data_IF_434827228654
#
_entry.id   IF_434827228654
#
_cell.length_a   1.000
_cell.length_b   1.000
_cell.length_c   1.000
_cell.angle_alpha   90.00
_cell.angle_beta   90.00
_cell.angle_gamma   90.00
#
_symmetry.space_group_name_H-M   'P 1'
#
loop_
_entity.id
_entity.type
_entity.pdbx_description
1 polymer ?
#
# COMPACT_ATOMS: atom_id res chain seq x y z
N UNK A 1 -3.66 28.75 -2.56
CA UNK A 1 -3.61 27.91 -3.24
C UNK A 1 -4.05 26.84 -2.32
N UNK A 2 -3.47 26.49 -1.42
CA UNK A 2 -4.10 25.71 0.11
C UNK A 2 -4.98 26.10 1.03
N UNK A 3 -4.99 28.11 1.09
CA UNK A 3 -5.57 28.54 1.88
C UNK A 3 -7.22 28.69 1.35
N UNK A 4 -7.02 28.34 0.22
CA UNK A 4 -8.59 28.65 -0.90
C UNK A 4 -9.26 27.65 -1.13
N UNK A 5 -8.35 26.18 -1.42
CA UNK A 5 -9.11 25.17 -0.77
C UNK A 5 -9.97 24.72 -0.13
N UNK A 6 -8.93 25.28 1.75
CA UNK A 6 -8.64 25.00 2.97
C UNK A 6 -10.85 25.75 3.41
N UNK A 7 -10.50 26.94 3.17
CA UNK A 7 -12.04 28.14 2.88
C UNK A 7 -12.84 27.45 2.28
N UNK A 8 -12.72 27.13 1.10
CA UNK A 8 -13.60 26.39 0.33
C UNK A 8 -14.41 25.16 0.98
N UNK A 9 -13.34 24.38 1.35
CA UNK A 9 -13.98 23.21 2.20
C UNK A 9 -14.98 23.59 3.20
N UNK A 10 -14.57 24.54 4.24
CA UNK A 10 -15.17 25.07 5.54
C UNK A 10 -16.38 25.78 5.08
N UNK A 11 -16.43 26.12 3.75
CA UNK A 11 -17.78 26.91 3.33
C UNK A 11 -18.95 25.88 2.86
N UNK A 12 -18.41 24.97 2.33
CA UNK A 12 -19.25 24.38 1.05
C UNK A 12 -19.64 23.12 2.63
N UNK A 13 -19.01 22.50 3.20
CA UNK A 13 -19.34 21.18 4.33
C UNK A 13 -19.52 22.01 5.42
N UNK A 14 -20.24 23.28 5.87
CA UNK A 14 -20.14 23.79 7.39
C UNK A 14 -18.80 22.90 8.35
N UNK A 15 -17.88 23.01 8.17
CA UNK A 15 -16.87 22.40 8.76
C UNK A 15 -15.76 22.91 8.87
N UNK A 16 -15.13 22.65 10.15
CA UNK A 16 -13.64 22.95 10.53
C UNK A 16 -12.43 22.18 10.15
N UNK A 17 -11.20 22.67 9.90
CA UNK A 17 -10.61 21.49 9.04
C UNK A 17 -9.24 21.74 9.86
N UNK A 18 -9.04 20.23 10.62
CA UNK A 18 -7.69 20.29 11.10
C UNK A 18 -6.95 19.00 10.85
N UNK A 19 -5.58 19.56 10.30
CA UNK A 19 -4.76 19.19 9.83
C UNK A 19 -3.99 17.46 10.26
N UNK A 20 -4.19 16.74 9.64
CA UNK A 20 -4.08 15.52 10.25
C UNK A 20 -2.61 14.87 9.73
N UNK A 21 -2.03 14.28 11.32
CA UNK A 21 -0.56 13.43 11.35
C UNK A 21 -0.51 12.31 10.80
N UNK A 22 -0.28 12.28 9.24
CA UNK A 22 -0.58 10.92 8.70
C UNK A 22 -0.36 11.28 7.28
N UNK A 23 -0.13 10.35 5.92
CA UNK A 23 0.05 10.71 5.08
C UNK A 23 0.86 11.44 4.15
N UNK A 24 2.29 10.92 3.84
CA UNK A 24 3.91 11.66 3.69
C UNK A 24 3.83 11.85 2.29
N UNK A 25 2.77 11.51 1.13
CA UNK A 25 2.26 12.39 -0.29
C UNK A 25 1.81 13.20 -0.55
N UNK A 26 0.58 13.49 0.58
CA UNK A 26 -0.56 14.28 0.62
C UNK A 26 -1.26 15.15 1.78
N UNK A 27 -2.13 15.76 1.40
CA UNK A 27 -2.46 16.75 2.20
C UNK A 27 -3.65 16.16 2.93
N UNK A 28 -3.56 15.62 3.97
CA UNK A 28 -4.78 15.12 4.71
C UNK A 28 -5.65 16.12 6.07
N UNK A 29 -6.41 16.29 5.63
CA UNK A 29 -7.48 17.00 6.99
C UNK A 29 -8.47 16.24 7.35
N UNK A 30 -9.22 16.32 8.70
CA UNK A 30 -10.09 15.99 9.09
C UNK A 30 -11.09 17.36 9.25
N UNK A 31 -12.45 16.89 8.64
CA UNK A 31 -13.65 17.71 8.35
C UNK A 31 -14.50 17.68 9.69
N UNK A 32 -13.91 18.21 10.97
CA UNK A 32 -14.83 18.20 11.91
C UNK A 32 -16.01 18.71 11.56
N UNK A 33 -17.14 18.21 12.12
CA UNK A 33 -18.64 18.32 11.89
C UNK A 33 -19.74 17.06 12.73
N UNK A 34 -21.00 17.31 12.67
CA UNK A 34 -21.62 16.30 12.96
C UNK A 34 -21.36 14.52 12.78
N UNK A 35 -21.00 14.76 11.66
CA UNK A 35 -20.80 13.54 10.63
C UNK A 35 -19.22 13.90 10.55
N UNK A 36 -18.26 13.23 10.92
CA UNK A 36 -16.52 13.65 10.58
C UNK A 36 -16.62 12.82 9.00
N UNK A 37 -15.38 13.79 8.15
CA UNK A 37 -15.22 13.50 7.20
C UNK A 37 -13.54 13.38 7.10
N UNK A 38 -13.05 13.01 5.80
CA UNK A 38 -11.68 13.05 5.68
C UNK A 38 -11.30 14.03 4.08
N UNK A 39 -10.64 14.93 4.04
CA UNK A 39 -10.55 15.78 2.88
C UNK A 39 -9.21 14.91 2.20
N UNK A 40 -8.62 14.35 1.42
CA UNK A 40 -7.20 14.36 0.76
C UNK A 40 -6.56 15.26 -0.43
N UNK A 41 -5.83 16.08 -0.46
CA UNK A 41 -5.65 17.20 -1.34
C UNK A 41 -4.34 17.01 -1.60
N UNK A 42 -4.09 16.83 -3.15
CA UNK A 42 -3.58 16.19 -4.16
C UNK A 42 -3.22 16.79 -5.17
N UNK A 43 -2.15 17.06 -5.81
CA UNK A 43 -1.94 17.83 -6.86
C UNK A 43 -2.69 17.26 -8.40
N UNK A 44 -3.31 18.02 -9.23
CA UNK A 44 -4.10 17.58 -10.09
C UNK A 44 -3.29 16.42 -11.17
N UNK A 45 -1.82 16.95 -11.65
CA UNK A 45 -1.29 15.94 -12.33
C UNK A 45 -0.71 14.46 -11.64
N UNK A 46 -0.98 14.40 -10.17
CA UNK A 46 -0.66 13.36 -9.39
C UNK A 46 -1.56 12.00 -9.95
N UNK A 47 -1.55 10.72 -10.70
CA UNK A 47 -2.05 10.21 -11.66
C UNK A 47 -2.50 8.92 -10.24
N UNK A 48 -1.43 9.11 -9.10
CA UNK A 48 -1.67 8.36 -8.10
C UNK A 48 -3.30 8.06 -7.90
N UNK A 49 -3.43 9.58 -7.42
CA UNK A 49 -4.98 9.94 -7.32
C UNK A 49 -6.38 9.55 -7.70
N UNK A 50 -6.07 9.46 -9.09
CA UNK A 50 -6.63 9.25 -9.77
C UNK A 50 -7.35 7.49 -9.27
N UNK A 51 -5.92 6.89 -9.65
CA UNK A 51 -5.75 5.60 -9.25
C UNK A 51 -6.74 5.42 -7.68
N UNK A 52 -6.35 5.57 -6.91
CA UNK A 52 -7.12 5.97 -5.44
C UNK A 52 -8.49 6.02 -5.85
N UNK A 53 -9.03 7.15 -6.36
CA UNK A 53 -10.42 7.65 -6.65
C UNK A 53 -11.20 5.66 -7.22
N UNK A 54 -10.60 5.74 -8.79
CA UNK A 54 -10.59 4.33 -9.40
C UNK A 54 -11.36 2.88 -8.10
N UNK A 55 -10.41 2.98 -7.17
CA UNK A 55 -10.23 1.34 -6.38
C UNK A 55 -11.33 1.76 -5.18
N UNK A 56 -11.35 2.87 -4.86
CA UNK A 56 -12.10 3.18 -3.56
C UNK A 56 -13.67 2.89 -3.83
N UNK A 57 -13.94 3.37 -5.62
CA UNK A 57 -14.80 3.00 -5.87
C UNK A 57 -15.47 1.78 -6.64
N UNK A 58 -14.82 0.92 -6.84
CA UNK A 58 -14.55 0.00 -7.10
C UNK A 58 -15.05 -1.44 -5.51
N UNK A 59 -14.36 -0.43 -4.44
CA UNK A 59 -14.40 -1.08 -3.06
C UNK A 59 -15.53 -0.74 -2.60
N UNK A 60 -16.59 0.24 -2.99
CA UNK A 60 -17.33 1.03 -2.37
C UNK A 60 -18.62 0.13 -1.64
N UNK A 61 -18.55 -1.20 -1.97
CA UNK A 61 -19.87 -2.40 -1.59
C UNK A 61 -19.18 -2.95 -0.22
N UNK A 62 -17.82 -3.05 -0.38
CA UNK A 62 -16.52 -3.92 0.38
C UNK A 62 -16.74 -3.54 2.28
N UNK A 63 -17.13 -2.01 2.10
CA UNK A 63 -17.12 -1.69 3.54
C UNK A 63 -15.45 -1.68 4.34
N UNK A 64 -14.48 -2.09 4.22
CA UNK A 64 -13.25 -2.30 4.35
C UNK A 64 -12.34 -0.63 4.03
N UNK A 65 -13.13 -0.41 2.96
CA UNK A 65 -12.65 0.84 2.28
C UNK A 65 -13.33 2.48 2.94
N UNK A 66 -12.34 3.35 3.06
CA UNK A 66 -13.22 4.77 3.03
C UNK A 66 -14.42 4.93 1.88
N UNK A 67 -15.32 5.23 1.84
CA UNK A 67 -16.14 5.51 0.30
C UNK A 67 -15.91 6.70 0.36
N UNK A 68 -15.81 7.53 -0.94
CA UNK A 68 -15.86 8.83 -1.65
C UNK A 68 -17.16 9.15 -1.62
N UNK A 69 -17.72 10.21 -0.87
CA UNK A 69 -18.64 11.88 -1.08
C UNK A 69 -18.33 12.61 -2.05
N UNK A 70 -17.30 13.08 -2.36
CA UNK A 70 -17.32 13.75 -3.53
C UNK A 70 -15.75 13.70 -3.87
N UNK A 71 -15.40 14.51 -5.34
CA UNK A 71 -13.94 14.69 -5.72
C UNK A 71 -14.00 15.96 -6.40
N UNK A 72 -13.56 17.24 -5.84
CA UNK A 72 -13.65 18.46 -6.18
C UNK A 72 -11.99 18.69 -7.05
N UNK A 73 -12.34 19.71 -7.99
CA UNK A 73 -11.32 19.91 -8.63
C UNK A 73 -11.10 20.95 -8.32
N UNK A 74 -9.76 21.63 -8.16
CA UNK A 74 -9.40 23.33 -8.17
C UNK A 74 -8.23 23.86 -9.13
N UNK A 75 -7.80 24.91 -9.54
CA UNK A 75 -6.81 25.03 -10.66
C UNK A 75 -5.38 24.19 -10.62
N UNK A 76 -4.74 23.68 -9.59
CA UNK A 76 -3.87 22.51 -9.07
C UNK A 76 -4.35 21.64 -8.73
N UNK A 77 -5.27 21.69 -8.19
CA UNK A 77 -5.41 20.86 -7.14
C UNK A 77 -6.58 19.77 -6.73
N UNK A 78 -6.90 18.26 -6.81
CA UNK A 78 -7.83 17.44 -6.36
C UNK A 78 -7.99 16.91 -5.33
N UNK A 79 -9.02 17.50 -4.63
CA UNK A 79 -9.60 16.85 -3.39
C UNK A 79 -10.31 15.47 -3.43
N UNK A 80 -10.21 15.04 -2.57
CA UNK A 80 -11.13 13.29 -1.89
C UNK A 80 -11.61 13.45 -0.87
N UNK A 81 -12.85 13.86 -1.28
CA UNK A 81 -13.97 13.78 0.11
C UNK A 81 -14.30 12.25 0.34
N UNK A 82 -14.24 11.81 1.71
CA UNK A 82 -14.47 10.45 2.06
C UNK A 82 -14.58 10.58 3.46
N UNK A 83 -15.31 8.65 3.76
CA UNK A 83 -15.43 8.77 5.12
C UNK A 83 -14.66 8.88 6.20
N UNK A 84 -14.80 9.76 7.75
CA UNK A 84 -13.66 9.33 8.53
C UNK A 84 -13.65 7.81 9.15
N UNK A 85 -12.96 7.43 9.00
CA UNK A 85 -12.92 6.02 9.70
C UNK A 85 -12.03 6.26 11.06
N UNK A 86 -12.98 5.93 11.99
CA UNK A 86 -12.58 5.62 13.88
C UNK A 86 -11.56 4.20 13.85
N UNK A 87 -10.84 4.27 14.44
CA UNK A 87 -10.01 3.21 14.90
C UNK A 87 -8.66 3.50 15.23
N UNK A 88 -7.81 2.55 16.19
CA UNK A 88 -6.52 2.68 16.65
C UNK A 88 -5.50 2.13 14.84
N UNK A 89 -4.48 3.08 15.00
CA UNK A 89 -3.20 2.92 13.87
C UNK A 89 -3.08 1.07 14.13
N UNK A 90 -2.86 0.02 13.18
CA UNK A 90 -2.28 -0.99 13.27
C UNK A 90 -0.76 -0.78 14.03
N UNK A 91 0.06 -0.16 12.93
CA UNK A 91 1.56 0.21 13.57
C UNK A 91 1.49 0.54 14.94
N UNK A 92 0.53 1.37 15.74
CA UNK A 92 1.06 1.71 17.00
C UNK A 92 0.70 0.59 18.05
N UNK A 93 0.04 -0.90 17.51
CA UNK A 93 -0.05 -1.71 18.37
C UNK A 93 1.29 -2.73 18.10
N UNK A 94 2.02 -2.62 17.04
CA UNK A 94 3.03 -3.13 16.93
C UNK A 94 4.56 -2.47 17.48
N UNK A 95 4.52 -0.98 18.16
CA UNK A 95 4.68 0.27 19.06
C UNK A 95 4.78 -0.05 20.31
N UNK A 96 3.72 -0.60 20.63
CA UNK A 96 3.75 -0.79 21.80
C UNK A 96 3.90 -1.89 22.52
N UNK A 97 4.71 -3.06 21.65
CA UNK A 97 5.26 -4.53 21.86
C UNK A 97 4.26 -4.96 22.25
N UNK A 98 3.06 -5.08 22.39
CA UNK A 98 2.64 -6.50 22.68
C UNK A 98 2.28 -7.74 21.64
N UNK A 99 2.97 -8.90 22.62
CA UNK A 99 3.09 -9.52 21.12
C UNK A 99 1.47 -10.17 20.75
N UNK A 100 0.41 -10.41 21.76
CA UNK A 100 -0.42 -10.92 21.75
C UNK A 100 -1.69 -10.54 20.59
N UNK A 101 -1.53 -8.88 21.22
CA UNK A 101 -2.07 -8.24 20.19
C UNK A 101 -1.82 -8.24 18.42
N UNK A 102 -0.21 -8.09 18.53
CA UNK A 102 0.37 -8.10 17.03
C UNK A 102 0.20 -9.54 16.33
N UNK A 103 -0.09 -10.51 16.92
CA UNK A 103 -0.57 -11.49 16.61
C UNK A 103 -2.02 -11.81 15.96
N UNK A 104 -2.93 -11.28 16.98
CA UNK A 104 -4.13 -11.04 16.16
C UNK A 104 -4.44 -10.36 15.14
N UNK A 105 -3.96 -9.15 15.13
CA UNK A 105 -3.78 -8.10 13.94
C UNK A 105 -3.15 -8.72 12.66
N UNK A 106 -1.91 -9.37 12.91
CA UNK A 106 -1.44 -9.97 11.68
C UNK A 106 -2.17 -11.30 11.09
N UNK A 107 -2.86 -12.18 11.61
CA UNK A 107 -4.21 -12.88 11.52
C UNK A 107 -5.03 -12.47 10.62
N UNK A 108 -5.71 -11.22 11.39
CA UNK A 108 -6.70 -10.64 10.85
C UNK A 108 -6.50 -9.99 9.14
N UNK A 109 -5.11 -9.31 9.24
CA UNK A 109 -4.55 -8.76 8.06
C UNK A 109 -4.52 -9.73 7.31
N UNK A 110 -3.87 -11.40 7.42
CA UNK A 110 -3.93 -11.95 6.54
C UNK A 110 -5.52 -12.27 5.60
N UNK A 111 -6.35 -12.76 7.06
CA UNK A 111 -7.26 -13.00 6.62
C UNK A 111 -8.37 -12.14 5.61
N UNK A 112 -8.31 -10.72 6.26
CA UNK A 112 -8.99 -9.28 5.03
C UNK A 112 -8.34 -9.74 3.92
N UNK A 113 -7.07 -9.56 3.57
CA UNK A 113 -5.98 -9.54 2.34
C UNK A 113 -6.77 -10.59 1.70
N UNK A 114 -6.86 -12.11 2.29
CA UNK A 114 -7.10 -13.27 1.04
C UNK A 114 -8.58 -13.47 1.14
N UNK A 115 -9.72 -12.77 1.78
CA UNK A 115 -11.37 -12.92 1.95
C UNK A 115 -11.93 -11.75 0.74
N UNK A 116 -11.40 -10.50 0.81
CA UNK A 116 -11.90 -9.17 0.77
C UNK A 116 -11.34 -8.91 -0.19
N UNK A 117 -10.01 -8.94 -0.41
CA UNK A 117 -8.88 -7.79 -1.79
C UNK A 117 -8.95 -8.65 -2.61
N UNK A 118 -8.19 -9.88 -2.14
CA UNK A 118 -7.84 -10.95 -3.43
C UNK A 118 -8.56 -11.77 -4.19
N UNK A 119 -9.33 -11.53 -3.22
CA UNK A 119 -10.90 -12.52 -3.85
C UNK A 119 -11.09 -11.63 -5.67
N UNK A 120 -11.19 -10.64 -5.83
CA UNK A 120 -11.12 -9.41 -6.79
C UNK A 120 -9.90 -10.30 -7.67
N UNK A 121 -10.43 -11.22 -8.83
CA UNK A 121 -9.59 -11.30 -9.72
C UNK A 121 -9.65 -10.37 -10.98
N UNK A 122 -8.31 -10.03 -11.80
CA UNK A 122 -8.50 -8.99 -13.07
C UNK A 122 -9.26 -9.44 -13.82
N UNK A 123 -10.05 -9.04 -14.55
CA UNK A 123 -11.22 -9.06 -15.47
C UNK A 123 -11.10 -8.48 -17.23
N UNK A 124 -12.10 -8.37 -17.70
CA UNK A 124 -11.86 -7.71 -18.84
C UNK A 124 -11.71 -6.32 -18.87
N UNK A 125 -12.59 -5.77 -17.79
CA UNK A 125 -12.89 -4.31 -17.66
C UNK A 125 -11.69 -4.23 -16.24
N UNK A 126 -10.64 -3.46 -16.59
CA UNK A 126 -9.95 -2.98 -15.07
C UNK A 126 -10.28 -2.13 -14.18
N UNK A 127 -11.43 -1.22 -14.50
CA UNK A 127 -11.93 -0.13 -13.51
C UNK A 127 -11.53 1.14 -13.68
N UNK A 128 -10.39 1.41 -14.27
CA UNK A 128 -9.36 2.08 -14.80
C UNK A 128 -8.24 2.43 -13.30
N UNK A 129 -8.23 0.89 -12.64
CA UNK A 129 -7.43 1.10 -12.17
C UNK A 129 -6.14 0.80 -12.74
N UNK A 130 -5.00 0.87 -12.25
CA UNK A 130 -3.50 0.59 -13.29
C UNK A 130 -3.45 -1.29 -12.90
N UNK A 131 -2.50 -1.14 -13.89
CA UNK A 131 -1.89 -2.94 -14.03
C UNK A 131 -0.10 -2.79 -13.33
N UNK A 132 0.12 -3.71 -12.91
CA UNK A 132 1.21 -3.89 -11.90
C UNK A 132 2.04 -3.55 -13.58
N UNK A 133 3.24 -3.02 -13.21
CA UNK A 133 4.67 -3.01 -13.94
C UNK A 133 5.73 -4.10 -13.82
N UNK A 134 5.20 -4.85 -13.03
CA UNK A 134 5.77 -6.26 -13.37
C UNK A 134 6.72 -6.56 -14.32
N UNK A 135 6.21 -6.67 -15.53
CA UNK A 135 6.56 -7.62 -16.90
C UNK A 135 7.38 -6.27 -17.11
N UNK A 136 7.39 -4.82 -17.37
CA UNK A 136 8.01 -3.76 -17.41
C UNK A 136 9.27 -3.78 -16.45
N UNK A 137 9.57 -4.03 -15.53
CA UNK A 137 10.42 -4.25 -14.13
C UNK A 137 11.14 -5.63 -14.67
N UNK A 138 10.89 -6.75 -14.61
CA UNK A 138 11.76 -8.12 -15.54
C UNK A 138 11.74 -7.81 -16.87
N UNK A 139 11.69 -6.84 -17.93
CA UNK A 139 12.06 -7.30 -19.14
C UNK A 139 12.77 -6.09 -19.29
N UNK A 140 13.11 -4.87 -18.48
CA UNK A 140 13.89 -3.52 -18.73
C UNK A 140 15.54 -3.92 -18.54
N UNK A 141 16.14 -3.06 -18.87
CA UNK A 141 17.21 -2.85 -18.37
C UNK A 141 16.76 -1.72 -17.36
N UNK A 142 16.58 -2.20 -16.48
CA UNK A 142 17.26 -1.23 -14.83
C UNK A 142 18.11 -0.77 -14.73
N UNK A 143 17.76 0.76 -15.71
CA UNK A 143 19.07 1.25 -15.74
C UNK A 143 18.47 3.00 -15.21
N UNK A 144 18.55 2.97 -14.02
CA UNK A 144 18.29 4.08 -13.23
C UNK A 144 19.66 4.24 -12.84
N UNK A 145 20.25 5.60 -13.28
CA UNK A 145 21.68 6.12 -13.29
C UNK A 145 22.11 6.05 -12.18
N UNK A 146 21.21 6.67 -10.76
CA UNK A 146 21.59 6.58 -9.15
C UNK A 146 21.23 5.14 -8.58
N UNK A 147 21.18 4.15 -9.49
CA UNK A 147 21.56 2.73 -8.47
C UNK A 147 22.62 1.84 -9.28
N UNK A 148 23.98 1.82 -7.67
CA UNK A 148 24.72 0.84 -8.62
C UNK A 148 24.74 -0.73 -9.42
N UNK A 149 25.35 -0.53 -10.43
CA UNK A 149 25.55 -1.74 -11.61
C UNK A 149 25.11 -2.97 -10.79
N UNK A 150 26.29 -3.25 -9.74
CA UNK A 150 25.98 -4.19 -9.03
C UNK A 150 24.55 -4.79 -8.57
N UNK A 151 24.54 -3.82 -8.25
CA UNK A 151 23.03 -3.94 -7.43
C UNK A 151 21.69 -4.54 -8.57
N UNK A 152 21.73 -3.89 -9.58
CA UNK A 152 21.10 -3.62 -10.58
C UNK A 152 21.59 -5.04 -11.27
N UNK A 153 22.32 -5.31 -11.93
CA UNK A 153 22.85 -7.39 -11.96
C UNK A 153 22.24 -8.51 -10.84
N UNK A 154 22.33 -7.96 -9.65
CA UNK A 154 21.70 -9.40 -8.33
C UNK A 154 20.58 -9.05 -8.88
N UNK A 155 19.76 -7.85 -8.91
CA UNK A 155 18.14 -7.71 -9.00
C UNK A 155 17.89 -8.40 -10.63
N UNK A 156 18.13 -8.17 -11.69
CA UNK A 156 17.75 -9.35 -12.74
C UNK A 156 17.83 -10.50 -12.83
N UNK A 157 18.60 -10.84 -11.80
CA UNK A 157 19.01 -12.77 -11.31
C UNK A 157 17.33 -12.94 -10.36
N UNK A 158 16.92 -11.88 -9.81
CA UNK A 158 16.17 -12.56 -8.92
C UNK A 158 14.80 -12.51 -9.03
N UNK A 159 14.83 -11.47 -10.39
CA UNK A 159 13.54 -10.89 -11.24
C UNK A 159 13.22 -11.83 -12.18
N UNK A 160 14.15 -12.24 -12.61
CA UNK A 160 13.65 -13.46 -13.89
C UNK A 160 12.77 -14.44 -13.12
N UNK A 161 12.53 -14.90 -11.81
CA UNK A 161 11.91 -15.60 -11.50
C UNK A 161 10.67 -15.07 -11.29
N UNK A 162 10.38 -13.66 -11.41
CA UNK A 162 9.06 -12.87 -10.77
C UNK A 162 7.48 -13.07 -11.96
N UNK A 163 6.61 -13.98 -10.76
CA UNK A 163 5.47 -14.50 -11.37
C UNK A 163 4.82 -12.77 -12.22
N UNK A 164 5.14 -12.95 -13.68
CA UNK A 164 4.29 -11.71 -14.18
C UNK A 164 2.73 -12.50 -14.98
N UNK A 165 2.35 -13.44 -15.13
CA UNK A 165 1.21 -14.09 -15.57
C UNK A 165 -0.56 -13.53 -14.94
N UNK A 166 -0.78 -13.11 -15.74
CA UNK A 166 -1.79 -11.72 -15.37
C UNK A 166 -3.13 -12.56 -15.23
N UNK A 167 -2.62 -13.51 -15.32
CA UNK A 167 -4.32 -14.63 -15.29
C UNK A 167 -4.26 -15.25 -13.74
N UNK A 168 -2.93 -14.82 -13.11
CA UNK A 168 -3.11 -14.81 -11.44
C UNK A 168 -3.35 -13.44 -10.75
N UNK A 169 -3.22 -12.31 -11.38
CA UNK A 169 -3.50 -11.60 -11.05
C UNK A 169 -4.84 -10.81 -10.64
N UNK A 170 -4.74 -10.14 -9.15
CA UNK A 170 -5.82 -9.59 -8.15
C UNK A 170 -5.90 -8.33 -7.80
N UNK A 171 -6.47 -7.75 -7.45
CA UNK A 171 -6.70 -6.22 -6.85
C UNK A 171 -5.95 -6.08 -6.00
N UNK A 172 -4.60 -5.70 -5.81
CA UNK A 172 -3.76 -5.43 -4.52
C UNK A 172 -3.47 -4.36 -3.92
N UNK A 173 -3.38 -4.06 -2.87
CA UNK A 173 -3.49 -2.63 -2.14
C UNK A 173 -2.50 -1.89 -2.60
N UNK A 174 -0.90 -2.34 -2.82
CA UNK A 174 0.26 -2.04 -3.28
C UNK A 174 0.97 -1.09 -2.24
N UNK A 175 0.46 -0.73 -0.92
CA UNK A 175 1.34 -0.40 0.03
C UNK A 175 0.45 -1.30 1.21
N UNK A 176 0.24 -2.74 1.69
CA UNK A 176 -0.33 -3.07 2.32
C UNK A 176 0.37 -3.34 3.40
N UNK A 177 -0.05 -2.58 4.87
CA UNK A 177 0.53 -3.14 6.48
C UNK A 177 -0.03 -2.40 6.99
N UNK A 178 0.31 -2.94 8.16
CA UNK A 178 -0.10 -2.14 9.57
C UNK A 178 -0.16 -0.58 9.90
N UNK A 179 0.44 -0.08 8.99
CA UNK A 179 0.63 1.22 9.01
C UNK A 179 -0.69 1.74 8.04
N UNK A 180 -1.05 1.04 7.59
CA UNK A 180 -2.49 1.56 6.53
C UNK A 180 -3.44 1.17 7.19
N UNK A 181 -3.75 0.54 8.38
CA UNK A 181 -4.99 -0.11 8.95
C UNK A 181 -5.23 1.07 10.30
N UNK A 182 -6.68 0.94 10.40
CA UNK A 182 -7.33 1.23 10.99
C UNK A 182 -8.21 0.23 11.80
N UNK A 183 -7.96 -0.15 13.30
CA UNK A 183 -8.80 -1.23 14.35
C UNK A 183 -9.93 -0.26 14.94
N UNK A 184 -11.18 -0.73 14.19
CA UNK A 184 -12.21 -0.07 15.17
C UNK A 184 -12.49 -1.20 16.80
N UNK A 185 -13.47 -0.43 17.34
CA UNK A 185 -13.84 -1.01 18.79
C UNK A 185 -14.19 -2.33 18.81
N UNK A 186 -14.97 -2.58 17.52
CA UNK A 186 -15.35 -3.96 17.43
C UNK A 186 -14.84 -4.80 16.36
N UNK A 187 -13.55 -4.57 16.51
CA UNK A 187 -12.15 -5.23 15.77
C UNK A 187 -11.97 -4.85 14.31
N UNK A 188 -12.90 -4.39 13.51
CA UNK A 188 -12.87 -4.60 12.48
C UNK A 188 -12.25 -3.82 11.47
N UNK A 189 -11.50 -3.91 10.52
CA UNK A 189 -10.02 -3.64 10.00
C UNK A 189 -10.85 -2.93 9.06
N UNK A 190 -9.95 -0.96 8.83
CA UNK A 190 -10.32 -0.27 7.40
C UNK A 190 -9.07 -0.10 7.62
N UNK A 191 -9.39 -0.09 5.75
CA UNK A 191 -7.92 0.04 5.04
C UNK A 191 -7.62 0.97 4.60
N UNK A 192 -6.87 2.01 4.85
CA UNK A 192 -6.21 3.15 3.97
C UNK A 192 -5.54 3.49 2.90
N UNK A 193 -5.09 4.22 2.54
CA UNK A 193 -4.42 4.90 1.19
C UNK A 193 -4.27 3.74 0.36
N UNK A 194 -5.47 3.88 -0.40
CA UNK A 194 -5.19 3.04 -1.73
C UNK A 194 -5.01 3.55 -3.63
N UNK A 195 -3.81 4.73 -2.88
CA UNK A 195 -3.00 5.47 -4.12
C UNK A 195 -2.40 4.41 -4.75
N UNK A 196 -1.58 3.20 -4.27
CA UNK A 196 -0.57 2.48 -4.70
C UNK A 196 -1.35 0.95 -5.45
N UNK A 197 -2.93 0.90 -5.35
CA UNK A 197 -3.76 -0.47 -5.68
C UNK A 197 -3.29 -0.81 -7.22
N UNK A 198 -3.17 -1.83 -7.57
CA UNK A 198 -3.03 -2.06 -8.92
C UNK A 198 -3.73 -3.93 -9.68
N UNK A 199 -4.03 -4.37 -10.37
CA UNK A 199 -3.90 -4.87 -10.53
C UNK A 199 -2.99 -6.25 -10.49
N UNK A 200 -1.85 -7.02 -9.78
CA UNK A 200 -1.36 -7.80 -9.61
C UNK A 200 -0.81 -9.15 -9.22
N UNK A 201 0.20 -9.76 -9.01
CA UNK A 201 0.36 -10.79 -8.56
C UNK A 201 0.01 -10.60 -7.28
N UNK A 202 -0.74 -11.66 -6.27
CA UNK A 202 -1.03 -11.53 -4.75
C UNK A 202 0.19 -11.71 -4.03
N UNK A 203 0.99 -12.09 -4.23
CA UNK A 203 2.48 -11.88 -3.45
C UNK A 203 3.31 -10.85 -3.39
N UNK A 204 2.67 -9.78 -4.18
CA UNK A 204 3.38 -8.16 -3.97
C UNK A 204 2.85 -7.59 -2.49
N UNK A 205 1.48 -7.85 -2.23
CA UNK A 205 1.10 -7.50 -0.82
C UNK A 205 1.60 -8.44 0.17
N UNK A 206 1.42 -9.50 -0.14
CA UNK A 206 2.01 -10.41 1.27
C UNK A 206 3.47 -10.70 1.33
N UNK A 207 4.36 -10.51 -0.07
CA UNK A 207 5.74 -9.64 0.49
C UNK A 207 5.86 -8.41 1.25
N UNK A 208 5.20 -8.10 0.89
CA UNK A 208 5.53 -5.98 1.30
C UNK A 208 4.94 -6.62 2.69
N UNK A 209 4.30 -7.03 3.61
CA UNK A 209 4.43 -7.32 4.86
C UNK A 209 5.45 -7.78 5.22
N UNK A 210 5.94 -8.80 4.79
CA UNK A 210 7.12 -9.66 5.51
C UNK A 210 8.31 -8.86 5.67
N UNK A 211 8.33 -8.24 4.39
CA UNK A 211 9.28 -6.45 4.35
C UNK A 211 9.53 -5.90 5.16
N UNK A 212 7.91 -5.30 5.51
CA UNK A 212 8.06 -3.98 6.38
C UNK A 212 8.53 -4.64 7.97
N UNK A 213 7.46 -5.87 7.96
CA UNK A 213 7.94 -6.32 9.56
C UNK A 213 9.12 -6.82 9.54
N UNK A 214 10.41 -7.08 8.52
CA UNK A 214 11.55 -7.58 8.77
C UNK A 214 12.30 -6.23 8.96
N UNK A 215 11.76 -5.41 8.19
CA UNK A 215 12.99 -4.04 8.74
C UNK A 215 12.60 -3.62 9.73
N UNK A 216 11.48 -3.17 9.68
CA UNK A 216 10.59 -2.16 10.99
C UNK A 216 10.91 -3.00 12.44
N UNK A 217 10.67 -4.55 12.62
CA UNK A 217 10.11 -4.83 13.98
C UNK A 217 11.01 -6.31 13.45
N UNK A 218 12.02 -6.21 13.26
CA UNK A 218 13.21 -7.52 13.23
C UNK A 218 12.87 -8.61 14.34
N UNK A 219 12.87 -8.36 15.21
CA UNK A 219 12.53 -8.94 16.96
C UNK A 219 11.13 -9.74 16.68
N UNK A 220 10.39 -9.47 15.95
CA UNK A 220 9.27 -9.92 16.26
C UNK A 220 8.61 -10.76 14.56
N UNK A 221 9.92 -10.23 13.38
CA UNK A 221 9.65 -10.69 12.21
C UNK A 221 9.27 -11.78 12.12
N UNK A 222 9.97 -12.81 12.24
CA UNK A 222 9.51 -14.88 12.77
C UNK A 222 8.17 -14.93 13.02
N UNK A 223 7.88 -15.06 14.30
CA UNK A 223 6.41 -15.11 14.90
C UNK A 223 5.20 -14.42 13.93
N UNK A 224 5.56 -13.11 13.46
CA UNK A 224 4.51 -12.69 12.66
C UNK A 224 4.32 -12.77 11.52
N UNK A 225 5.42 -12.68 10.76
CA UNK A 225 5.20 -13.24 9.57
C UNK A 225 4.65 -14.63 8.85
N UNK A 226 4.94 -15.41 10.28
CA UNK A 226 4.86 -16.79 9.99
C UNK A 226 3.27 -16.89 10.27
N UNK A 227 2.59 -16.08 11.67
CA UNK A 227 1.03 -16.17 11.42
C UNK A 227 0.57 -15.51 10.32
N UNK A 228 0.86 -14.13 9.38
CA UNK A 228 0.60 -13.54 8.36
C UNK A 228 0.14 -14.87 7.25
N UNK A 229 1.72 -15.29 7.06
CA UNK A 229 1.48 -16.25 5.75
C UNK A 229 0.78 -17.37 5.84
N UNK A 230 1.03 -17.88 7.15
CA UNK A 230 0.44 -19.10 6.95
C UNK A 230 -1.42 -19.07 7.08
N UNK A 231 -2.11 -18.30 7.74
CA UNK A 231 -3.64 -17.38 7.57
C UNK A 231 -3.58 -17.30 6.19
N UNK A 232 -2.60 -16.19 5.84
CA UNK A 232 -3.39 -16.00 3.99
C UNK A 232 -3.38 -17.35 3.51
N UNK A 233 -2.36 -18.13 3.58
CA UNK A 233 -2.49 -19.60 2.90
C UNK A 233 -3.87 -20.00 2.98
N UNK A 234 -4.18 -20.42 3.73
CA UNK A 234 -5.62 -20.91 4.77
C UNK A 234 -6.98 -20.20 3.81
N UNK A 235 -6.87 -19.37 3.85
CA UNK A 235 -7.98 -18.36 3.04
C UNK A 235 -7.77 -18.02 1.81
N UNK A 236 -6.81 -18.46 0.44
CA UNK A 236 -6.51 -17.92 -0.65
C UNK A 236 -6.24 -18.93 -1.62
N UNK A 237 -6.19 -18.77 -2.89
CA UNK A 237 -6.69 -19.72 -3.77
C UNK A 237 -4.60 -20.57 -3.75
N UNK A 238 -3.54 -19.36 -3.31
CA UNK A 238 -2.18 -19.93 -3.35
C UNK A 238 -2.42 -21.04 -2.21
N UNK A 239 -1.76 -21.95 -2.44
CA UNK A 239 -1.50 -23.34 -1.67
C UNK A 239 -0.34 -23.34 -0.92
N UNK A 240 0.34 -22.78 -1.44
CA UNK A 240 2.32 -22.66 -1.07
C UNK A 240 2.89 -21.32 -1.15
N UNK A 241 3.67 -21.09 -0.67
CA UNK A 241 4.27 -19.68 -0.81
C UNK A 241 5.78 -19.81 -0.29
N UNK A 242 6.94 -19.74 -1.04
CA UNK A 242 8.49 -20.12 -0.74
C UNK A 242 8.78 -18.60 -0.76
N UNK A 243 10.14 -19.13 0.33
CA UNK A 243 10.79 -18.02 0.46
C UNK A 243 11.31 -17.12 -0.27
N UNK A 244 11.85 -17.96 -1.91
CA UNK A 244 12.23 -17.42 -3.07
C UNK A 244 11.09 -16.28 -3.68
N UNK A 245 10.06 -17.08 -4.00
CA UNK A 245 8.90 -16.22 -4.35
C UNK A 245 8.57 -14.69 -3.72
N UNK A 246 8.42 -14.89 -2.58
CA UNK A 246 8.65 -13.41 -1.56
C UNK A 246 9.39 -12.39 -1.75
N UNK A 247 11.03 -13.19 -1.47
CA UNK A 247 12.36 -12.29 -2.89
C UNK A 247 11.73 -11.82 -3.60
N UNK A 248 11.43 -12.25 -4.74
CA UNK A 248 11.15 -12.08 -6.14
C UNK A 248 10.40 -10.47 -6.20
N UNK A 249 9.30 -10.97 -5.57
CA UNK A 249 7.98 -10.21 -5.05
C UNK A 249 8.51 -9.08 -4.36
N UNK A 250 9.50 -8.76 -3.29
CA UNK A 250 9.95 -7.81 -3.24
C UNK A 250 10.49 -7.10 -3.55
N UNK A 251 11.98 -7.33 -3.79
CA UNK A 251 13.10 -6.96 -5.39
C UNK A 251 12.27 -6.09 -6.10
N UNK A 252 11.00 -6.39 -6.97
CA UNK A 252 9.92 -6.26 -7.37
C UNK A 252 9.67 -4.61 -7.23
N UNK A 253 9.14 -4.97 -5.74
CA UNK A 253 8.56 -3.62 -4.85
C UNK A 253 9.42 -2.59 -4.95
N UNK A 254 10.60 -3.02 -4.41
CA UNK A 254 11.54 -1.98 -4.59
C UNK A 254 11.92 -0.97 -5.83
N UNK A 255 12.06 -2.07 -6.62
CA UNK A 255 12.55 -1.20 -7.99
C UNK A 255 11.38 -0.75 -8.14
N UNK A 256 9.78 -1.11 -8.30
CA UNK A 256 8.32 -0.07 -8.73
C UNK A 256 8.88 0.90 -7.54
N UNK A 257 9.20 1.05 -6.60
CA UNK A 257 9.53 2.17 -6.09
C UNK A 257 10.98 3.00 -6.31
N UNK A 258 12.06 2.70 -7.06
CA UNK A 258 13.11 3.34 -6.92
C UNK A 258 12.85 3.78 -8.54
N UNK A 259 11.97 3.21 -9.37
CA UNK A 259 11.65 3.90 -10.57
C UNK A 259 10.82 5.35 -10.67
N UNK A 260 9.84 5.42 -9.74
CA UNK A 260 9.42 6.63 -9.40
C UNK A 260 10.01 8.12 -8.87
N UNK A 261 11.50 7.62 -8.40
CA UNK A 261 12.41 8.42 -7.56
C UNK A 261 13.62 8.76 -8.27
N UNK A 262 13.26 8.82 -9.79
CA UNK A 262 14.57 9.25 -10.56
C UNK A 262 14.42 10.84 -10.70
N UNK A 263 13.58 11.78 -9.84
CA UNK A 263 13.83 13.06 -9.46
C UNK A 263 13.62 13.40 -8.25
N UNK A 264 13.84 12.52 -7.06
CA UNK A 264 13.79 12.37 -5.87
C UNK A 264 15.30 13.20 -5.55
N UNK A 265 15.11 14.16 -4.10
CA UNK A 265 16.36 13.96 -3.96
C UNK A 265 17.29 13.34 -3.61
N UNK A 266 18.93 13.34 -3.47
CA UNK A 266 19.28 12.48 -3.44
C UNK A 266 19.30 11.41 -1.67
N UNK A 267 19.36 12.24 -1.38
CA UNK A 267 19.19 11.39 0.28
C UNK A 267 18.25 10.38 0.59
N UNK A 268 17.09 10.82 -0.60
CA UNK A 268 15.82 9.90 -0.61
C UNK A 268 16.28 8.70 -1.44
N UNK A 269 16.67 9.17 -2.37
CA UNK A 269 17.43 8.11 -3.59
C UNK A 269 18.56 7.13 -2.68
N UNK A 270 19.69 7.91 -2.27
CA UNK A 270 20.44 6.99 -1.30
C UNK A 270 19.52 5.71 0.16
N UNK A 271 18.89 6.35 0.26
CA UNK A 271 18.12 5.58 1.44
C UNK A 271 17.34 4.54 0.79
N UNK A 272 16.69 4.52 -0.50
CA UNK A 272 16.07 3.65 -1.10
C UNK A 272 17.28 2.41 -1.36
N UNK A 273 18.31 2.85 -2.34
CA UNK A 273 19.20 2.04 -2.51
C UNK A 273 19.76 1.06 -0.96
N UNK A 274 19.37 1.83 -0.11
CA UNK A 274 20.12 1.06 1.09
C UNK A 274 19.37 0.23 1.25
N UNK A 275 17.99 0.24 1.02
CA UNK A 275 16.56 -0.88 0.79
C UNK A 275 16.98 -1.82 0.14
N UNK A 276 17.29 -1.83 -0.75
CA UNK A 276 17.47 -2.46 -2.17
C UNK A 276 18.39 -3.44 -1.69
N UNK A 277 19.76 -3.12 -1.00
CA UNK A 277 20.69 -3.87 -0.70
C UNK A 277 20.28 -4.59 0.33
N UNK A 278 19.38 -4.13 1.03
CA UNK A 278 19.14 -4.71 2.26
C UNK A 278 18.26 -5.95 1.83
N UNK A 279 16.97 -5.75 0.91
CA UNK A 279 16.59 -6.39 0.42
C UNK A 279 17.13 -7.74 -0.16
N UNK A 280 18.40 -7.38 -1.52
CA UNK A 280 19.05 -8.30 -1.77
C UNK A 280 19.53 -9.70 -0.80
N UNK A 281 19.97 -8.74 0.55
CA UNK A 281 20.57 -9.40 1.52
C UNK A 281 20.11 -10.40 2.11
N UNK A 282 18.82 -10.06 2.24
CA UNK A 282 17.60 -10.34 3.22
C UNK A 282 17.31 -11.88 2.69
N UNK A 283 17.41 -12.41 4.05
CA UNK A 283 16.48 -14.11 4.06
C UNK A 283 14.96 -13.59 4.13
N UNK A 284 13.98 -14.09 3.15
CA UNK A 284 12.40 -14.02 3.26
C UNK A 284 12.03 -14.86 4.00
N UNK A 285 12.66 -16.02 4.26
CA UNK A 285 12.03 -17.50 5.48
C UNK A 285 11.45 -17.12 6.68
N UNK A 286 9.79 -17.36 7.11
CA UNK A 286 9.02 -16.82 7.99
C UNK A 286 8.95 -18.34 8.40
#
# INVERSE_FOLDING_TARGET
MIEDVTRELESRYTCRLIRLTGGYTNLTFLMEGSEPLVAKVAGLQNHDTENEVNCLEFLKASAIAPIIHDVLEFSNERVLVMDYRPGVNGQSILDSGSLERALVLYRSLAQLLATKIHTHALGADPHGIRKSNAEQIRSLELDLGFVPRHLVDQSKTILAELDVNEQNWVLTHGDYGSHNILIDDDNNLNVLDWEWAEWGHPLNDVGWVVWFTKLHYPQLALVLNKAFVEEYIVHSALKSISPHQLKSGNVYKVWNILSRLQNAPPNVQAEWIRRLEWTLDTDFSW
#
